data_IF_291833303313
#
_entry.id   IF_291833303313
#
_cell.length_a   1.000
_cell.length_b   1.000
_cell.length_c   1.000
_cell.angle_alpha   90.00
_cell.angle_beta   90.00
_cell.angle_gamma   90.00
#
_symmetry.space_group_name_H-M   'P 1'
#
loop_
_entity.id
_entity.type
_entity.pdbx_description
1 polymer ?
#
# COMPACT_ATOMS: atom_id res chain seq x y z
N UNK A 1 15.82 -1.79 9.53
CA UNK A 1 15.36 -3.27 9.76
C UNK A 1 15.72 -3.86 9.84
N UNK A 2 15.67 -5.29 10.38
CA UNK A 2 16.21 -6.33 11.06
C UNK A 2 16.91 -7.15 9.87
N UNK A 3 17.94 -7.61 9.25
CA UNK A 3 18.31 -8.26 8.18
C UNK A 3 17.51 -9.57 7.63
N UNK A 4 16.73 -10.25 8.81
CA UNK A 4 16.15 -11.20 8.76
C UNK A 4 14.72 -10.77 8.43
N UNK A 5 14.25 -9.92 8.17
CA UNK A 5 12.29 -8.93 8.19
C UNK A 5 12.35 -10.15 6.37
N UNK A 6 11.32 -10.70 6.94
CA UNK A 6 10.65 -11.36 5.81
C UNK A 6 9.64 -10.25 5.12
N UNK A 7 10.34 -9.83 3.79
CA UNK A 7 9.74 -8.65 2.86
C UNK A 7 9.25 -9.79 1.74
N UNK A 8 7.87 -9.24 1.91
CA UNK A 8 6.47 -9.55 0.69
C UNK A 8 6.31 -8.27 -0.68
N UNK A 9 6.67 -8.82 -2.23
CA UNK A 9 6.32 -7.77 -2.63
C UNK A 9 4.75 -8.45 -3.26
N UNK A 10 4.36 -7.25 -4.21
CA UNK A 10 2.65 -7.85 -5.05
C UNK A 10 2.69 -6.46 -5.99
N UNK A 11 3.15 -7.09 -7.11
CA UNK A 11 3.58 -6.05 -8.28
C UNK A 11 2.43 -6.42 -9.54
N UNK A 12 2.24 -5.82 -10.29
CA UNK A 12 1.69 -5.96 -11.66
C UNK A 12 3.09 -6.31 -12.65
N UNK A 13 4.07 -5.41 -12.44
CA UNK A 13 4.94 -5.57 -13.26
C UNK A 13 6.00 -5.76 -12.77
N UNK A 14 7.01 -6.56 -12.84
CA UNK A 14 8.27 -6.59 -11.71
C UNK A 14 9.02 -5.13 -12.13
N UNK A 15 8.86 -4.26 -10.63
CA UNK A 15 9.91 -3.14 -10.84
C UNK A 15 10.83 -3.55 -9.95
N UNK A 16 10.19 -3.77 -8.58
CA UNK A 16 11.12 -3.45 -7.78
C UNK A 16 12.55 -4.76 -7.37
N UNK A 17 13.42 -4.44 -6.94
CA UNK A 17 14.77 -5.26 -7.06
C UNK A 17 15.15 -5.21 -5.72
N UNK A 18 14.79 -6.46 -4.75
CA UNK A 18 14.85 -6.46 -3.42
C UNK A 18 16.17 -7.40 -3.43
N UNK A 19 17.09 -7.10 -2.31
CA UNK A 19 18.35 -7.18 -2.31
C UNK A 19 18.63 -7.94 -0.98
N UNK A 20 17.27 -7.73 0.10
CA UNK A 20 17.16 -8.29 0.89
C UNK A 20 17.17 -10.42 0.94
N UNK A 21 17.69 -11.26 2.10
CA UNK A 21 17.74 -12.27 1.35
C UNK A 21 16.32 -13.05 1.88
N UNK A 22 15.80 -13.00 2.78
CA UNK A 22 14.12 -13.05 3.06
C UNK A 22 13.58 -12.48 2.24
N UNK A 23 13.22 -12.13 1.00
CA UNK A 23 11.79 -11.77 0.30
C UNK A 23 11.24 -12.90 -0.76
N UNK A 24 9.89 -12.35 -1.03
CA UNK A 24 9.37 -13.33 -1.80
C UNK A 24 8.81 -11.91 -2.73
N UNK A 25 8.49 -12.48 -4.34
CA UNK A 25 7.55 -11.20 -4.84
C UNK A 25 6.63 -12.09 -5.60
N UNK A 26 5.44 -11.67 -5.55
CA UNK A 26 4.25 -11.91 -6.13
C UNK A 26 3.61 -11.08 -7.24
N UNK A 27 3.22 -11.32 -7.99
CA UNK A 27 2.90 -10.91 -9.29
C UNK A 27 1.13 -11.06 -9.98
N UNK A 28 0.69 -10.25 -10.30
CA UNK A 28 -0.55 -10.00 -10.91
C UNK A 28 -0.71 -10.98 -12.24
N UNK A 29 -1.72 -11.86 -11.79
CA UNK A 29 -1.94 -12.95 -13.43
C UNK A 29 -3.50 -12.83 -13.74
N UNK A 30 -3.59 -13.79 -14.77
CA UNK A 30 -4.92 -13.58 -15.11
C UNK A 30 -5.86 -14.28 -14.09
N UNK A 31 -5.33 -15.00 -13.54
CA UNK A 31 -6.39 -15.93 -12.57
C UNK A 31 -6.02 -15.24 -10.90
N UNK A 32 -5.49 -14.40 -10.98
CA UNK A 32 -4.68 -13.45 -9.62
C UNK A 32 -4.70 -12.13 -9.42
N UNK A 33 -5.52 -11.73 -9.07
CA UNK A 33 -5.62 -10.29 -9.26
C UNK A 33 -5.03 -9.44 -7.59
N UNK A 34 -4.68 -8.43 -7.60
CA UNK A 34 -4.44 -7.65 -6.32
C UNK A 34 -4.83 -7.97 -5.09
N UNK A 35 -5.89 -8.07 -5.34
CA UNK A 35 -6.69 -8.18 -3.86
C UNK A 35 -6.67 -9.76 -3.43
N UNK A 36 -6.59 -10.61 -4.44
CA UNK A 36 -6.15 -12.11 -4.17
C UNK A 36 -4.88 -12.51 -3.36
N UNK A 37 -4.06 -11.71 -3.96
CA UNK A 37 -2.07 -11.78 -3.84
C UNK A 37 -2.20 -10.95 -2.58
N UNK A 38 -2.65 -10.18 -1.94
CA UNK A 38 -2.93 -9.38 -0.45
C UNK A 38 -3.14 -10.31 0.67
N UNK A 39 -4.45 -10.77 -0.07
CA UNK A 39 -5.01 -12.02 1.27
C UNK A 39 -4.10 -13.31 1.44
N UNK A 40 -4.05 -13.96 0.01
CA UNK A 40 -3.13 -14.74 0.28
C UNK A 40 -1.41 -15.02 0.98
N UNK A 41 -1.43 -13.52 1.02
CA UNK A 41 0.02 -12.77 1.49
C UNK A 41 0.14 -13.33 3.02
N UNK A 42 -0.87 -12.72 3.57
CA UNK A 42 -0.94 -12.96 5.05
C UNK A 42 -0.45 -14.40 5.54
N UNK A 43 -0.87 -15.42 4.76
CA UNK A 43 -0.43 -16.80 5.39
C UNK A 43 1.25 -16.98 5.23
N UNK A 44 1.65 -16.33 4.31
CA UNK A 44 2.88 -16.27 4.06
C UNK A 44 3.77 -15.47 4.86
N UNK A 45 3.58 -15.05 6.42
CA UNK A 45 3.71 -14.30 7.40
C UNK A 45 4.49 -13.14 7.51
N UNK A 46 4.67 -11.90 6.68
CA UNK A 46 5.08 -11.32 5.66
C UNK A 46 5.45 -10.47 7.16
N UNK A 47 6.52 -9.91 7.37
CA UNK A 47 7.01 -8.75 7.99
C UNK A 47 7.07 -7.54 7.94
N UNK A 48 7.31 -7.33 6.23
CA UNK A 48 7.14 -6.05 5.34
C UNK A 48 6.15 -6.64 4.51
N UNK A 49 5.47 -5.62 3.82
CA UNK A 49 4.38 -5.94 2.75
C UNK A 49 4.62 -4.52 1.92
N UNK A 50 4.84 -4.77 0.86
CA UNK A 50 5.04 -4.01 -0.08
C UNK A 50 4.42 -4.08 -1.20
N UNK A 51 3.02 -3.30 -0.98
CA UNK A 51 2.68 -2.59 -2.75
C UNK A 51 2.84 -2.05 -3.64
N UNK A 52 3.15 -2.47 -5.29
CA UNK A 52 3.60 -1.69 -6.31
C UNK A 52 3.12 -0.15 -6.45
N UNK A 53 1.65 -0.77 -6.77
CA UNK A 53 1.01 0.64 -7.13
C UNK A 53 -0.74 -0.16 -6.46
N UNK A 54 -1.50 1.03 -6.04
CA UNK A 54 -2.91 0.76 -5.95
C UNK A 54 -3.66 1.30 -6.73
N UNK A 55 -4.86 1.00 -7.34
CA UNK A 55 -5.36 1.19 -8.63
C UNK A 55 -7.43 1.32 -8.35
N UNK A 56 -7.36 0.71 -7.55
CA UNK A 56 -8.46 -0.21 -7.44
C UNK A 56 -9.37 -0.51 -5.78
N UNK A 57 -10.34 -0.94 -6.14
CA UNK A 57 -10.78 -1.51 -4.89
C UNK A 57 -9.91 -2.57 -4.00
N UNK A 58 -8.64 -3.25 -4.25
CA UNK A 58 -7.26 -4.11 -3.56
C UNK A 58 -7.10 -2.44 -2.14
N UNK A 59 -7.35 -1.45 -2.20
CA UNK A 59 -6.80 -0.35 -1.17
C UNK A 59 -7.80 -0.83 -0.09
N UNK A 60 -8.39 -1.43 -0.52
CA UNK A 60 -9.35 -1.61 1.29
C UNK A 60 -8.52 -3.00 1.78
N UNK A 61 -8.49 -4.06 0.82
CA UNK A 61 -7.52 -5.68 1.33
C UNK A 61 -6.27 -4.72 1.85
N UNK A 62 -5.52 -3.75 1.32
CA UNK A 62 -4.20 -3.17 1.97
C UNK A 62 -4.34 -2.73 2.77
N UNK A 63 -5.36 -1.49 3.27
CA UNK A 63 -5.67 -1.07 4.40
C UNK A 63 -5.66 -1.91 5.89
N UNK A 64 -6.56 -2.63 5.59
CA UNK A 64 -7.26 -3.86 6.19
C UNK A 64 -6.01 -4.70 6.83
N UNK A 65 -4.97 -5.14 6.09
CA UNK A 65 -3.42 -6.06 6.30
C UNK A 65 -2.73 -4.65 7.33
N UNK A 66 -2.68 -3.29 6.96
CA UNK A 66 -1.81 -2.34 7.22
C UNK A 66 -2.45 -2.43 9.17
N UNK A 67 -3.51 -2.39 9.39
CA UNK A 67 -4.37 -2.11 10.38
C UNK A 67 -4.14 -3.36 11.58
N UNK A 68 -3.48 -4.64 10.65
CA UNK A 68 -3.86 -6.13 11.53
C UNK A 68 -2.66 -6.70 12.03
N UNK A 69 -1.37 -5.76 12.72
CA UNK A 69 -0.29 -5.63 12.98
C UNK A 69 0.53 -5.89 12.31
N UNK A 70 0.72 -5.88 10.80
CA UNK A 70 1.38 -5.91 10.04
C UNK A 70 2.76 -4.67 9.77
N UNK A 71 3.35 -4.37 10.67
CA UNK A 71 4.45 -2.94 10.77
C UNK A 71 4.98 -3.12 9.84
N UNK A 72 5.31 -1.71 8.60
CA UNK A 72 5.64 -1.70 7.73
C UNK A 72 5.26 -1.84 6.42
N UNK A 73 4.34 -1.67 6.17
CA UNK A 73 3.60 -1.60 5.02
C UNK A 73 4.42 -0.41 4.02
N UNK A 74 4.37 -0.29 2.59
CA UNK A 74 4.10 0.39 1.66
C UNK A 74 4.04 0.43 0.67
N UNK A 75 2.75 1.50 0.36
CA UNK A 75 2.39 1.07 -1.83
C UNK A 75 2.44 2.79 -1.92
N UNK A 76 2.52 2.77 -3.45
CA UNK A 76 2.19 3.90 -4.31
C UNK A 76 1.20 4.04 -4.90
N UNK A 77 0.40 5.04 -5.19
CA UNK A 77 -0.50 5.95 -5.96
C UNK A 77 -0.44 7.04 -6.60
N UNK A 78 -0.43 7.12 -7.76
CA UNK A 78 -1.31 8.31 -8.36
C UNK A 78 -1.84 9.58 -7.38
N UNK A 79 -1.08 10.31 -7.65
CA UNK A 79 -2.60 11.77 -6.83
C UNK A 79 -1.48 13.15 -7.66
N UNK A 80 -2.49 13.92 -7.63
CA UNK A 80 -1.89 15.43 -8.38
C UNK A 80 -1.54 16.15 -6.95
N UNK A 81 -1.64 16.31 -5.97
CA UNK A 81 -1.77 16.97 -5.08
C UNK A 81 -2.27 15.88 -3.06
N UNK A 82 -1.90 16.03 -2.06
CA UNK A 82 -2.38 16.06 -0.91
C UNK A 82 -3.82 15.71 -0.90
N UNK A 83 -4.78 16.61 -1.06
CA UNK A 83 -6.04 16.33 -1.04
C UNK A 83 -6.77 15.16 -1.77
N UNK A 84 -6.19 15.22 -3.00
CA UNK A 84 -6.19 14.12 -4.25
C UNK A 84 -5.90 12.99 -3.99
N UNK A 85 -4.69 12.53 -3.01
CA UNK A 85 -4.25 11.53 -2.48
C UNK A 85 -5.45 10.63 -1.36
N UNK A 86 -5.62 11.47 -0.49
CA UNK A 86 -6.69 11.08 0.37
C UNK A 86 -7.79 10.86 0.04
N UNK A 87 -8.53 11.74 -1.35
CA UNK A 87 -9.77 11.68 -1.72
C UNK A 87 -9.83 10.18 -2.64
N UNK A 88 -8.60 9.77 -3.37
CA UNK A 88 -8.13 8.81 -4.44
C UNK A 88 -8.43 7.66 -3.31
N UNK A 89 -7.67 7.38 -2.09
CA UNK A 89 -7.28 6.78 -1.42
C UNK A 89 -9.17 5.89 -0.87
N UNK A 90 -9.92 7.15 -0.59
CA UNK A 90 -11.28 6.60 -0.05
C UNK A 90 -12.04 5.86 -0.94
N UNK A 91 -11.76 6.83 -2.49
CA UNK A 91 -12.56 6.42 -3.64
C UNK A 91 -12.36 5.06 -3.65
N UNK A 92 -11.26 4.47 -3.93
CA UNK A 92 -10.64 3.66 -4.08
C UNK A 92 -10.71 2.07 -3.06
N UNK A 93 -10.67 2.46 -1.64
CA UNK A 93 -11.31 1.46 -1.14
C UNK A 93 -12.74 1.15 -0.46
N UNK A 94 -13.50 2.77 -1.06
CA UNK A 94 -15.02 2.44 -1.25
C UNK A 94 -15.63 2.00 -2.33
N UNK A 95 -14.81 1.21 -3.36
CA UNK A 95 -15.30 0.36 -4.77
C UNK A 95 -15.41 -1.08 -3.94
N UNK A 96 -14.61 -1.26 -2.57
CA UNK A 96 -14.81 -2.47 -2.18
C UNK A 96 -16.01 -3.00 -1.94
N UNK A 97 -16.56 -4.28 -2.15
CA UNK A 97 -18.02 -4.49 -1.68
C UNK A 97 -18.24 -4.17 -0.47
N UNK A 98 -16.95 -4.79 0.76
CA UNK A 98 -17.24 -4.35 1.92
C UNK A 98 -16.78 -3.36 2.39
N UNK A 99 -16.67 -2.67 1.68
CA UNK A 99 -16.00 -1.08 2.28
C UNK A 99 -17.19 -0.28 4.00
N UNK A 100 -16.11 -0.46 4.75
CA UNK A 100 -17.09 0.28 5.47
C UNK A 100 -17.80 1.48 6.07
N UNK A 101 -18.80 2.00 6.46
CA UNK A 101 -19.38 3.60 5.60
C UNK A 101 -18.09 5.11 6.45
N UNK A 102 -17.44 4.31 7.43
CA UNK A 102 -16.69 5.18 7.45
C UNK A 102 -14.94 5.12 7.24
N UNK A 103 -14.68 4.87 6.04
CA UNK A 103 -13.30 4.77 5.77
C UNK A 103 -12.39 5.83 6.24
N UNK A 104 -12.38 6.73 6.37
CA UNK A 104 -11.43 7.76 6.89
C UNK A 104 -11.04 7.49 8.45
N UNK A 105 -11.59 7.26 9.14
CA UNK A 105 -11.33 6.38 10.27
C UNK A 105 -10.29 5.72 10.17
N UNK A 106 -10.12 4.11 9.32
CA UNK A 106 -9.70 3.21 8.73
C UNK A 106 -8.27 3.41 8.23
N UNK A 107 -8.55 4.64 7.15
CA UNK A 107 -6.90 5.38 6.38
C UNK A 107 -6.00 5.97 7.56
N UNK A 108 -6.95 6.43 8.71
CA UNK A 108 -6.37 7.62 9.85
C UNK A 108 -5.00 5.81 10.66
N UNK A 109 -6.10 4.95 10.82
CA UNK A 109 -5.86 3.67 11.84
C UNK A 109 -4.08 2.79 10.81
N UNK A 110 -4.79 2.76 9.63
CA UNK A 110 -3.48 2.01 9.04
C UNK A 110 -2.25 2.81 9.08
N UNK A 111 -2.50 4.23 8.15
CA UNK A 111 -1.03 4.66 7.48
C UNK A 111 -0.82 5.42 8.70
N UNK A 112 0.68 5.46 8.59
CA UNK A 112 1.05 6.18 9.23
C UNK A 112 1.75 7.40 8.80
N UNK A 113 2.02 7.68 7.40
CA UNK A 113 2.36 8.96 6.76
C UNK A 113 1.98 8.62 5.30
N UNK A 114 1.70 9.96 4.15
CA UNK A 114 1.93 10.21 2.64
C UNK A 114 3.06 10.41 2.78
N UNK A 115 3.82 10.08 1.71
CA UNK A 115 4.43 11.25 0.85
C UNK A 115 4.06 11.54 -0.14
N UNK A 116 4.09 13.09 -0.52
CA UNK A 116 3.74 13.46 -2.16
C UNK A 116 5.06 13.60 -2.87
N UNK A 117 5.50 13.06 -4.07
CA UNK A 117 6.25 13.80 -5.26
C UNK A 117 5.80 14.76 -6.07
N UNK A 118 6.65 15.15 -6.30
CA UNK A 118 6.51 16.52 -7.45
C UNK A 118 7.19 16.18 -8.75
N UNK A 119 7.35 16.07 -10.03
CA UNK A 119 8.42 15.16 -11.28
C UNK A 119 8.74 16.54 -11.71
N UNK A 120 8.74 17.83 -11.47
CA UNK A 120 9.58 19.00 -12.19
C UNK A 120 9.30 19.88 -11.61
N UNK A 121 10.57 20.81 -11.61
CA UNK A 121 11.94 20.52 -12.70
C UNK A 121 13.01 19.67 -12.75
N UNK A 122 12.93 18.90 -10.95
CA UNK A 122 13.34 18.00 -10.18
C UNK A 122 12.69 17.19 -8.83
N UNK A 123 12.66 15.71 -9.41
CA UNK A 123 12.01 14.96 -8.93
C UNK A 123 12.83 15.83 -6.88
N UNK A 124 11.16 15.80 -6.10
CA UNK A 124 11.27 16.34 -4.95
C UNK A 124 10.45 15.78 -4.23
N UNK A 125 10.36 15.82 -2.80
CA UNK A 125 9.42 15.89 -2.02
C UNK A 125 8.58 17.37 -1.69
N UNK A 126 7.58 16.74 -2.12
CA UNK A 126 6.67 18.20 -1.86
C UNK A 126 5.87 18.03 -0.84
N UNK A 127 5.76 17.05 -0.03
CA UNK A 127 5.04 17.23 1.17
C UNK A 127 5.65 15.76 1.78
N UNK A 128 5.13 15.83 3.63
CA UNK A 128 5.02 14.62 4.50
C UNK A 128 4.22 14.89 5.25
N UNK A 129 2.90 14.09 4.98
CA UNK A 129 1.66 13.56 5.52
C UNK A 129 1.60 13.65 6.90
N UNK A 130 1.72 13.35 8.57
CA UNK A 130 1.67 12.13 9.08
C UNK A 130 0.40 12.56 9.65
N UNK A 131 -0.46 10.99 9.48
CA UNK A 131 -1.67 10.92 9.52
C UNK A 131 -2.30 10.77 11.18
N UNK A 132 -1.10 10.18 11.25
CA UNK A 132 -1.71 9.70 13.20
C UNK A 132 -1.68 10.70 14.11
N UNK A 133 -1.21 12.46 13.38
CA UNK A 133 -1.18 13.38 14.31
C UNK A 133 -2.12 14.54 13.58
N UNK A 134 -3.34 14.11 13.15
CA UNK A 134 -4.68 14.92 11.99
C UNK A 134 -5.82 14.16 12.99
#
# INVERSE_FOLDING_TARGET
SSPDERVISIEDTEELKLTMKNHLCLYTAKDADMSLLLRSSLRLRPQRLVVGEIRGQEALDMLDIYCTGHKGGLSTMHAGDRAEALNRLELMAGRHPKAPKNLSALIKDALDCLIILKPYPQRQIDSIIYLKNL
#
